data_IF_337031642942
#
_entry.id   IF_337031642942
#
_cell.length_a   1.000
_cell.length_b   1.000
_cell.length_c   1.000
_cell.angle_alpha   90.00
_cell.angle_beta   90.00
_cell.angle_gamma   90.00
#
_symmetry.space_group_name_H-M   'P 1'
#
loop_
_entity.id
_entity.type
_entity.pdbx_description
1 polymer ?
#
# COMPACT_ATOMS: atom_id res chain seq x y z
N UNK A 1 11.36 -23.47 19.69
CA UNK A 1 12.68 -23.57 19.30
C UNK A 1 12.21 -24.45 17.74
N UNK A 2 11.27 -24.40 17.81
CA UNK A 2 10.89 -25.06 16.25
C UNK A 2 10.77 -23.71 15.25
N UNK A 3 10.07 -22.35 15.70
CA UNK A 3 9.33 -21.76 15.01
C UNK A 3 10.72 -21.36 13.60
N UNK A 4 11.77 -21.06 14.19
CA UNK A 4 13.08 -21.00 13.26
C UNK A 4 13.69 -22.16 12.19
N UNK A 5 13.24 -22.82 12.25
CA UNK A 5 13.68 -24.47 10.68
C UNK A 5 12.64 -23.84 9.64
N UNK A 6 11.49 -23.94 9.92
CA UNK A 6 10.36 -23.38 8.80
C UNK A 6 10.35 -21.68 8.39
N UNK A 7 11.33 -21.23 8.85
CA UNK A 7 10.85 -19.68 8.17
C UNK A 7 12.47 -19.84 7.53
N UNK A 8 13.22 -20.49 7.40
CA UNK A 8 14.67 -20.69 6.73
C UNK A 8 14.13 -21.73 5.44
N UNK A 9 13.39 -22.25 5.35
CA UNK A 9 13.52 -22.98 4.38
C UNK A 9 12.59 -22.98 3.15
N UNK A 10 11.77 -21.87 3.50
CA UNK A 10 10.55 -21.19 2.45
C UNK A 10 11.31 -20.05 1.96
N UNK A 11 12.47 -19.42 1.97
CA UNK A 11 12.94 -18.04 1.52
C UNK A 11 13.31 -17.82 -0.31
N UNK A 12 12.85 -16.61 -0.23
CA UNK A 12 13.04 -16.51 -1.71
C UNK A 12 14.20 -16.22 -2.14
N UNK A 13 14.79 -16.38 -3.67
CA UNK A 13 15.68 -15.59 -4.17
C UNK A 13 15.81 -14.05 -4.02
N UNK A 14 16.64 -13.49 -4.36
CA UNK A 14 16.86 -11.86 -4.34
C UNK A 14 16.20 -11.74 -5.90
N UNK A 15 15.98 -12.39 -6.86
CA UNK A 15 15.73 -12.36 -8.49
C UNK A 15 13.92 -12.52 -8.29
N UNK A 16 13.67 -13.63 -7.40
CA UNK A 16 12.01 -13.66 -7.14
C UNK A 16 12.00 -12.45 -5.71
N UNK A 17 12.16 -12.20 -4.99
CA UNK A 17 12.07 -11.10 -4.54
C UNK A 17 11.95 -9.99 -5.21
N UNK A 18 12.70 -9.46 -6.18
CA UNK A 18 12.64 -7.82 -6.74
C UNK A 18 11.22 -8.43 -8.05
N UNK A 19 11.45 -9.71 -8.62
CA UNK A 19 10.20 -9.87 -9.23
C UNK A 19 8.31 -9.63 -8.51
N UNK A 20 8.72 -10.36 -7.27
CA UNK A 20 7.44 -9.84 -7.02
C UNK A 20 7.06 -9.08 -6.65
N UNK A 21 7.99 -7.96 -6.02
CA UNK A 21 7.63 -6.84 -5.13
C UNK A 21 7.09 -5.87 -6.51
N UNK A 22 8.53 -6.10 -7.54
CA UNK A 22 7.81 -4.92 -8.71
C UNK A 22 6.79 -5.29 -10.06
N UNK A 23 6.54 -6.39 -9.97
CA UNK A 23 5.39 -6.75 -11.27
C UNK A 23 3.71 -6.25 -11.07
N UNK A 24 3.41 -6.21 -9.97
CA UNK A 24 2.03 -5.79 -9.59
C UNK A 24 2.01 -4.55 -9.88
N UNK A 25 3.42 -3.20 -9.36
CA UNK A 25 3.36 -1.97 -9.50
C UNK A 25 3.57 -2.07 -10.91
N UNK A 26 4.23 -2.50 -11.78
CA UNK A 26 4.21 -2.30 -13.05
C UNK A 26 2.99 -2.42 -13.74
N UNK A 27 2.30 -3.47 -13.27
CA UNK A 27 0.63 -3.53 -13.92
C UNK A 27 -0.37 -2.59 -13.49
N UNK A 28 -0.68 -2.20 -12.30
CA UNK A 28 -0.76 -0.63 -11.61
C UNK A 28 -0.84 0.47 -12.67
N UNK A 29 0.57 0.71 -12.34
CA UNK A 29 1.34 1.63 -12.90
C UNK A 29 0.64 1.85 -14.49
N UNK A 30 1.02 0.89 -15.18
CA UNK A 30 0.46 0.78 -16.66
C UNK A 30 -0.94 0.76 -16.98
N UNK A 31 -1.78 -0.19 -15.69
CA UNK A 31 -3.37 0.38 -16.04
C UNK A 31 -3.65 1.73 -15.23
N UNK A 32 -2.90 2.40 -14.68
CA UNK A 32 -3.23 3.88 -14.51
C UNK A 32 -2.83 4.42 -15.29
N UNK A 33 -2.19 4.82 -15.78
CA UNK A 33 -1.94 5.50 -17.21
C UNK A 33 -3.01 5.45 -18.07
N UNK A 34 -3.24 3.91 -18.64
CA UNK A 34 -4.87 3.51 -19.53
C UNK A 34 -6.08 4.29 -19.34
N UNK A 35 -6.29 3.96 -17.82
CA UNK A 35 -7.43 4.71 -17.28
C UNK A 35 -7.41 5.87 -16.69
N UNK A 36 -6.74 6.43 -16.33
CA UNK A 36 -6.54 8.09 -16.15
C UNK A 36 -7.11 8.85 -17.63
N UNK A 37 -6.69 8.30 -19.01
CA UNK A 37 -6.79 9.34 -20.07
C UNK A 37 -8.41 9.02 -20.29
N UNK A 38 -8.96 7.76 -20.21
CA UNK A 38 -10.12 7.56 -20.26
C UNK A 38 -10.97 8.44 -19.52
N UNK A 39 -10.85 8.50 -18.04
CA UNK A 39 -11.46 8.58 -16.74
C UNK A 39 -11.51 10.12 -16.78
N UNK A 40 -10.70 10.87 -17.06
CA UNK A 40 -10.30 12.41 -17.10
C UNK A 40 -11.22 12.94 -18.32
N UNK A 41 -11.13 12.21 -19.50
CA UNK A 41 -12.04 13.01 -20.80
C UNK A 41 -13.11 12.42 -20.65
N UNK A 42 -13.53 11.58 -19.72
CA UNK A 42 -15.40 11.76 -19.39
C UNK A 42 -15.65 12.50 -18.23
N UNK A 43 -14.48 13.38 -17.68
CA UNK A 43 -15.05 14.08 -16.34
C UNK A 43 -15.12 13.26 -14.89
N UNK A 44 -14.09 12.43 -14.91
CA UNK A 44 -13.92 11.71 -13.99
C UNK A 44 -12.27 12.02 -13.00
N UNK A 45 -12.63 12.15 -11.86
CA UNK A 45 -10.74 12.32 -11.57
C UNK A 45 -9.92 11.31 -11.68
N UNK A 46 -8.76 11.82 -11.40
CA UNK A 46 -7.66 10.68 -11.69
C UNK A 46 -7.39 9.81 -10.49
N UNK A 47 -8.02 10.35 -9.40
CA UNK A 47 -8.48 9.72 -8.15
C UNK A 47 -9.56 8.18 -8.49
N UNK A 48 -10.18 8.25 -9.03
CA UNK A 48 -11.32 7.41 -9.69
C UNK A 48 -11.02 6.13 -10.36
N UNK A 49 -9.33 6.62 -11.44
CA UNK A 49 -8.74 5.85 -11.95
C UNK A 49 -7.56 4.98 -11.05
N UNK A 50 -7.02 5.53 -10.27
CA UNK A 50 -6.74 4.39 -9.25
C UNK A 50 -7.38 3.90 -8.42
N UNK A 51 -8.07 4.32 -8.00
CA UNK A 51 -9.23 3.11 -7.24
C UNK A 51 -9.51 1.78 -8.17
N UNK A 52 -10.08 2.16 -9.27
CA UNK A 52 -10.22 1.35 -10.29
C UNK A 52 -8.96 0.18 -10.49
N UNK A 53 -7.97 0.90 -10.71
CA UNK A 53 -6.37 0.11 -10.57
C UNK A 53 -6.42 -0.85 -9.18
N UNK A 54 -6.64 -0.11 -8.43
CA UNK A 54 -6.51 -1.23 -7.28
C UNK A 54 -7.91 -2.25 -6.61
N UNK A 55 -8.50 -1.69 -7.48
CA UNK A 55 -10.01 -2.80 -7.34
C UNK A 55 -10.05 -3.91 -8.50
N UNK A 56 -9.72 -3.61 -9.33
CA UNK A 56 -9.31 -4.48 -10.55
C UNK A 56 -7.74 -5.37 -11.28
N UNK A 57 -6.88 -4.47 -10.89
CA UNK A 57 -5.58 -5.53 -10.63
C UNK A 57 -4.87 -5.52 -9.77
N UNK A 58 -4.97 -4.48 -7.94
CA UNK A 58 -4.07 -5.02 -7.62
C UNK A 58 -5.01 -6.28 -6.32
N UNK A 59 -6.28 -6.31 -6.38
CA UNK A 59 -6.52 -6.88 -5.36
C UNK A 59 -6.17 -8.49 -5.85
N UNK A 60 -7.37 -8.53 -7.08
CA UNK A 60 -7.02 -9.93 -7.69
C UNK A 60 -5.83 -10.39 -7.80
N UNK A 61 -4.68 -9.66 -8.29
CA UNK A 61 -2.91 -9.97 -8.27
C UNK A 61 -2.84 -10.89 -7.04
N UNK A 62 -2.92 -9.74 -6.13
CA UNK A 62 -2.43 -10.34 -4.18
C UNK A 62 -3.50 -11.01 -4.48
N UNK A 63 -4.99 -11.88 -4.39
CA UNK A 63 -5.63 -12.79 -4.33
C UNK A 63 -5.29 -13.94 -5.09
N UNK A 64 -4.94 -13.80 -6.38
CA UNK A 64 -4.32 -14.57 -6.87
C UNK A 64 -3.25 -15.73 -6.95
N UNK A 65 -2.33 -14.55 -6.62
CA UNK A 65 -0.89 -14.89 -6.12
C UNK A 65 -0.69 -15.44 -4.91
N UNK A 66 -1.11 -15.28 -4.10
CA UNK A 66 -1.32 -15.70 -2.80
C UNK A 66 -2.27 -17.20 -2.77
N UNK A 67 -3.57 -17.24 -3.47
CA UNK A 67 -4.24 -18.23 -3.34
C UNK A 67 -3.30 -19.52 -4.06
N UNK A 68 -2.84 -19.46 -5.53
CA UNK A 68 -1.86 -20.52 -6.48
C UNK A 68 -0.75 -20.89 -5.18
N UNK A 69 -0.18 -19.58 -4.58
CA UNK A 69 1.27 -20.49 -3.89
C UNK A 69 0.44 -20.80 -2.81
N UNK A 70 -0.78 -20.93 -2.01
CA UNK A 70 -1.54 -21.67 -1.17
C UNK A 70 -1.47 -22.72 -1.22
N UNK A 71 -2.42 -23.39 -2.22
CA UNK A 71 -2.94 -24.31 -3.79
C UNK A 71 -1.38 -25.03 -3.89
N UNK A 72 -0.25 -24.41 -3.77
CA UNK A 72 0.68 -25.69 -4.13
C UNK A 72 0.88 -26.02 -2.75
N UNK A 73 0.88 -25.61 -1.75
CA UNK A 73 0.81 -25.93 -0.27
C UNK A 73 0.19 -26.79 0.55
N UNK A 74 -1.50 -26.42 0.04
CA UNK A 74 -2.22 -26.84 0.92
C UNK A 74 -2.99 -27.78 -0.03
N UNK A 75 -2.61 -27.79 -1.11
CA UNK A 75 -3.83 -28.75 -2.08
C UNK A 75 -5.28 -28.23 -2.21
N UNK A 76 -5.33 -26.89 -1.90
CA UNK A 76 -6.41 -26.25 -2.18
C UNK A 76 -6.27 -24.70 -2.12
N UNK A 77 -6.82 -23.91 -2.92
CA UNK A 77 -6.68 -22.29 -2.87
C UNK A 77 -7.09 -21.83 -1.41
N UNK A 78 -6.26 -21.17 -1.44
CA UNK A 78 -5.85 -20.50 0.61
C UNK A 78 -4.82 -19.17 0.63
N UNK A 79 -5.23 -18.45 0.91
CA UNK A 79 -4.38 -17.06 0.92
C UNK A 79 -3.62 -17.88 2.13
N UNK A 80 -4.47 -18.51 3.53
CA UNK A 80 -4.36 -18.28 4.87
C UNK A 80 -2.61 -18.97 4.02
N UNK A 81 -2.61 -20.19 3.88
CA UNK A 81 -1.77 -21.39 3.65
C UNK A 81 -0.21 -20.44 3.13
N UNK A 82 -0.53 -19.48 2.43
CA UNK A 82 1.28 -18.83 1.88
C UNK A 82 1.08 -17.84 2.65
N UNK A 83 0.56 -17.30 3.41
CA UNK A 83 0.93 -16.11 4.59
C UNK A 83 1.21 -16.45 5.79
N UNK A 84 2.44 -15.55 6.45
CA UNK A 84 2.93 -15.54 7.87
C UNK A 84 2.97 -14.86 8.46
N UNK A 85 3.43 -14.83 9.85
CA UNK A 85 3.07 -13.98 10.50
C UNK A 85 1.90 -13.56 11.05
N UNK A 86 1.00 -14.44 11.33
CA UNK A 86 -0.88 -14.64 12.00
C UNK A 86 0.07 -14.21 13.98
N UNK A 87 0.68 -14.23 14.39
CA UNK A 87 0.90 -14.63 15.61
C UNK A 87 -0.55 -14.03 16.36
N UNK A 88 -0.75 -14.70 17.49
CA UNK A 88 -1.74 -14.01 18.42
C UNK A 88 -1.07 -12.60 19.49
N UNK A 89 -1.64 -11.46 19.24
CA UNK A 89 -1.56 -10.85 20.09
C UNK A 89 -2.78 -10.18 21.34
N UNK A 90 -2.37 -10.22 22.43
CA UNK A 90 -3.37 -9.49 23.26
C UNK A 90 -3.97 -7.89 23.01
N UNK A 91 -5.26 -8.03 23.67
CA UNK A 91 -6.31 -6.53 23.17
C UNK A 91 -5.19 -5.13 23.35
N UNK A 92 -4.10 -5.30 24.55
CA UNK A 92 -3.51 -4.03 25.26
C UNK A 92 -2.32 -3.60 24.36
N UNK A 93 -1.92 -5.01 23.79
CA UNK A 93 -0.75 -4.79 22.50
C UNK A 93 -1.05 -4.18 21.07
N UNK A 94 -2.57 -4.86 20.83
CA UNK A 94 -2.75 -4.29 19.74
C UNK A 94 -2.96 -2.90 19.74
N UNK A 95 -4.18 -2.65 20.76
CA UNK A 95 -4.23 -0.95 21.10
C UNK A 95 -3.21 -0.02 20.82
N UNK A 96 -1.57 -0.29 22.03
CA UNK A 96 -0.81 0.27 22.09
C UNK A 96 0.13 0.37 20.65
N UNK A 97 0.39 -0.94 20.20
CA UNK A 97 1.42 -0.92 18.44
C UNK A 97 0.21 -0.24 17.49
N UNK A 98 -1.11 -0.24 17.30
CA UNK A 98 -1.66 0.18 16.27
C UNK A 98 -1.75 2.25 16.50
N UNK A 99 -1.67 2.39 17.79
CA UNK A 99 -1.25 4.17 18.50
C UNK A 99 -0.11 4.21 17.79
N UNK A 100 0.54 3.41 18.62
CA UNK A 100 2.09 4.05 18.23
C UNK A 100 2.43 4.20 16.51
N UNK A 101 2.02 3.15 15.94
CA UNK A 101 2.04 2.91 14.34
C UNK A 101 1.63 3.60 13.64
N UNK A 102 -0.15 4.44 13.82
CA UNK A 102 -0.61 5.13 13.45
C UNK A 102 0.18 6.67 13.73
N UNK A 103 0.65 6.48 14.94
CA UNK A 103 1.05 8.46 15.40
C UNK A 103 2.52 8.21 14.58
N UNK A 104 3.42 7.16 14.31
CA UNK A 104 4.86 7.46 13.61
C UNK A 104 4.61 7.40 12.33
N UNK A 105 3.72 6.69 11.98
CA UNK A 105 3.57 6.87 10.23
C UNK A 105 2.97 8.58 10.29
N UNK A 106 2.23 9.05 10.68
CA UNK A 106 1.71 10.57 10.46
C UNK A 106 3.02 11.27 11.02
N UNK A 107 3.82 11.23 12.10
CA UNK A 107 4.59 12.08 12.39
C UNK A 107 5.75 11.90 10.88
N UNK A 108 6.12 10.92 10.38
CA UNK A 108 7.29 10.63 9.48
C UNK A 108 6.55 11.39 8.05
N UNK A 109 4.98 11.06 7.94
CA UNK A 109 4.07 11.44 6.47
C UNK A 109 3.88 13.12 6.53
N UNK A 110 3.61 13.74 7.32
CA UNK A 110 3.36 14.66 7.40
C UNK A 110 4.52 15.92 7.25
N UNK A 111 5.63 15.91 7.72
CA UNK A 111 6.97 16.33 7.29
C UNK A 111 7.70 16.17 6.33
N UNK A 112 7.45 14.88 5.42
CA UNK A 112 7.48 14.65 4.03
C UNK A 112 7.29 15.03 3.00
N UNK A 113 5.69 15.69 3.35
CA UNK A 113 4.97 16.26 2.17
C UNK A 113 5.57 17.11 1.73
N UNK A 114 6.49 18.59 2.13
CA UNK A 114 6.70 19.69 1.76
C UNK A 114 7.53 19.00 0.83
N UNK A 115 8.63 17.59 1.07
CA UNK A 115 9.57 17.35 -0.20
C UNK A 115 9.05 16.51 -1.38
N UNK A 116 7.94 16.15 -1.20
CA UNK A 116 6.88 15.16 -2.33
C UNK A 116 6.67 16.27 -3.18
N UNK A 117 6.34 17.53 -2.47
CA UNK A 117 5.98 19.07 -3.15
C UNK A 117 7.41 19.23 -4.10
N UNK A 118 8.21 19.21 -3.60
CA UNK A 118 9.42 20.09 -4.35
C UNK A 118 9.98 18.71 -5.37
N UNK A 119 9.69 17.12 -4.75
CA UNK A 119 10.15 16.87 -6.50
C UNK A 119 9.12 16.36 -7.06
N UNK A 120 7.66 16.79 -6.87
CA UNK A 120 6.76 16.70 -8.24
C UNK A 120 7.21 18.35 -9.01
N UNK A 121 7.56 19.32 -8.50
CA UNK A 121 8.03 20.32 -9.26
C UNK A 121 9.24 20.36 -9.48
N UNK A 122 10.45 19.46 -9.44
CA UNK A 122 11.72 20.00 -10.43
C UNK A 122 12.02 18.28 -10.81
N UNK A 123 11.55 17.17 -10.38
CA UNK A 123 12.20 16.44 -10.97
C UNK A 123 11.02 15.31 -11.88
N UNK A 124 9.55 15.25 -11.35
CA UNK A 124 8.71 14.69 -12.07
C UNK A 124 7.61 15.86 -12.74
N UNK A 125 8.16 17.00 -12.84
CA UNK A 125 7.46 18.03 -13.47
C UNK A 125 6.73 17.51 -14.63
N UNK A 126 7.34 16.40 -15.29
CA UNK A 126 6.76 15.91 -17.08
C UNK A 126 6.03 15.12 -16.86
N UNK A 127 5.51 14.78 -15.61
CA UNK A 127 4.71 13.75 -15.60
C UNK A 127 2.99 14.45 -15.31
N UNK A 128 1.55 13.82 -16.31
CA UNK A 128 0.80 14.72 -15.91
C UNK A 128 -0.24 14.85 -14.93
N UNK A 129 -0.44 15.79 -14.62
CA UNK A 129 -1.52 16.74 -13.38
C UNK A 129 -1.83 15.46 -12.82
N UNK A 130 -3.16 14.87 -13.01
CA UNK A 130 -3.75 13.60 -12.37
C UNK A 130 -2.63 12.55 -11.91
N UNK A 131 -1.40 12.77 -12.05
CA UNK A 131 -0.39 12.15 -11.19
C UNK A 131 -0.27 12.55 -9.49
N UNK A 132 -0.52 14.05 -9.14
CA UNK A 132 0.05 14.83 -8.16
C UNK A 132 -1.63 15.30 -7.75
N UNK A 133 -2.78 15.36 -8.77
CA UNK A 133 -3.91 16.05 -7.94
C UNK A 133 -5.25 15.26 -8.44
N UNK A 134 -5.56 14.59 -7.05
CA UNK A 134 -6.67 13.55 -7.57
C UNK A 134 -7.86 14.66 -7.31
N UNK A 135 -8.02 15.41 -7.88
CA UNK A 135 -9.47 15.99 -8.25
C UNK A 135 -9.19 16.50 -9.96
N UNK A 136 -7.95 16.16 -10.48
CA UNK A 136 -7.90 16.58 -11.63
C UNK A 136 -8.67 16.39 -12.85
N UNK A 137 -9.61 16.72 -13.75
CA UNK A 137 -10.13 16.21 -14.32
C UNK A 137 -11.89 15.83 -14.25
N UNK A 138 -12.07 16.18 -12.84
CA UNK A 138 -13.27 15.85 -11.93
C UNK A 138 -14.21 17.43 -13.05
N UNK A 139 -15.69 16.87 -13.00
CA UNK A 139 -16.70 17.63 -13.33
C UNK A 139 -16.89 18.77 -12.87
N UNK A 140 -16.83 18.02 -11.29
CA UNK A 140 -17.14 19.34 -10.12
C UNK A 140 -17.08 18.84 -8.80
N UNK A 141 -16.66 19.26 -7.49
CA UNK A 141 -16.10 19.37 -6.23
C UNK A 141 -17.35 17.75 -5.63
N UNK A 142 -18.29 17.74 -5.88
CA UNK A 142 -19.51 16.71 -5.36
C UNK A 142 -18.66 15.45 -5.99
N UNK A 143 -18.23 15.12 -7.03
CA UNK A 143 -17.40 14.24 -7.71
C UNK A 143 -16.29 13.94 -7.22
N UNK A 144 -15.27 14.69 -7.18
CA UNK A 144 -14.55 14.69 -6.22
C UNK A 144 -14.95 14.07 -4.59
N UNK A 145 -15.81 14.46 -4.21
CA UNK A 145 -16.18 14.16 -2.61
C UNK A 145 -16.94 12.32 -2.79
N UNK A 146 -17.91 12.43 -3.72
CA UNK A 146 -18.01 10.94 -3.97
C UNK A 146 -16.85 9.98 -3.95
N UNK A 147 -16.24 10.20 -5.03
CA UNK A 147 -14.93 9.48 -4.86
C UNK A 147 -13.96 9.20 -4.00
N UNK A 148 -13.59 10.06 -3.20
CA UNK A 148 -13.26 9.95 -1.67
C UNK A 148 -14.20 8.77 -0.28
N UNK A 149 -15.58 9.11 -1.09
CA UNK A 149 -16.43 7.92 -0.14
C UNK A 149 -16.33 7.48 -0.62
N UNK A 150 -16.03 6.67 -2.01
CA UNK A 150 -15.49 5.40 -2.26
C UNK A 150 -14.03 4.84 -2.01
N UNK A 151 -13.17 5.76 -1.84
CA UNK A 151 -12.02 5.66 -1.80
C UNK A 151 -11.55 4.84 -0.19
N UNK A 152 -12.99 5.67 0.77
CA UNK A 152 -12.27 5.11 2.37
C UNK A 152 -12.59 3.26 1.89
N UNK A 153 -13.33 2.95 1.11
CA UNK A 153 -13.24 1.27 1.30
C UNK A 153 -12.19 0.47 0.34
N UNK A 154 -12.35 1.64 -1.12
CA UNK A 154 -11.46 0.58 -2.26
C UNK A 154 -9.97 1.13 -1.34
N UNK A 155 -9.17 2.31 -1.16
CA UNK A 155 -8.07 2.50 -0.76
C UNK A 155 -7.89 2.37 0.76
N UNK A 156 -8.90 2.57 1.18
CA UNK A 156 -9.10 2.54 2.92
C UNK A 156 -8.69 1.03 3.20
N UNK A 157 -9.47 0.11 2.66
CA UNK A 157 -9.65 -1.38 3.08
C UNK A 157 -8.95 -1.94 1.85
N UNK A 158 -9.69 -2.35 0.72
CA UNK A 158 -9.24 -3.41 -0.18
C UNK A 158 -7.71 -3.44 -0.39
N UNK A 159 -6.92 -2.36 -0.79
CA UNK A 159 -5.98 -1.93 -1.15
C UNK A 159 -4.60 -2.40 -0.12
N UNK A 160 -5.20 -1.57 0.95
CA UNK A 160 -4.27 -2.11 1.97
C UNK A 160 -4.44 -3.46 2.66
N UNK A 161 -5.28 -4.20 2.63
CA UNK A 161 -5.47 -5.48 2.99
C UNK A 161 -4.90 -6.55 2.05
N UNK A 162 -5.20 -6.23 0.67
CA UNK A 162 -4.31 -6.80 -0.42
C UNK A 162 -2.60 -6.54 -0.47
N UNK A 163 -2.06 -5.41 -0.08
CA UNK A 163 -0.83 -5.22 -0.27
C UNK A 163 -0.29 -5.62 0.89
N UNK A 164 -0.41 -5.84 2.68
CA UNK A 164 0.02 -6.01 3.58
C UNK A 164 -0.44 -7.61 3.70
N UNK A 165 -1.27 -8.45 3.53
CA UNK A 165 -1.10 -9.99 2.90
C UNK A 165 -0.40 -10.10 2.22
N UNK A 166 0.59 -9.37 1.21
CA UNK A 166 1.36 -9.77 -0.49
C UNK A 166 2.76 -9.63 0.20
N UNK A 167 2.87 -8.09 0.63
CA UNK A 167 4.21 -7.54 1.41
C UNK A 167 4.69 -8.06 2.57
N UNK A 168 3.96 -8.25 3.42
CA UNK A 168 4.18 -8.05 5.27
C UNK A 168 3.80 -9.57 5.48
N UNK A 169 2.72 -10.48 4.87
CA UNK A 169 2.48 -11.26 5.10
C UNK A 169 3.29 -12.69 4.13
N UNK A 170 3.15 -12.55 3.20
CA UNK A 170 4.40 -13.11 2.15
C UNK A 170 5.22 -12.88 1.83
N UNK A 171 5.76 -11.92 1.54
CA UNK A 171 7.25 -11.71 1.04
C UNK A 171 8.53 -11.36 2.00
N UNK A 172 7.95 -10.43 2.91
CA UNK A 172 8.65 -10.42 4.21
C UNK A 172 9.19 -11.32 5.01
N UNK A 173 8.45 -12.20 5.34
CA UNK A 173 8.71 -13.85 6.06
C UNK A 173 10.16 -14.33 5.19
N UNK A 174 9.71 -14.14 3.68
CA UNK A 174 10.52 -14.99 3.13
C UNK A 174 12.14 -14.08 2.80
N UNK A 175 12.71 -13.35 3.18
CA UNK A 175 13.50 -12.30 3.03
C UNK A 175 14.45 -12.52 5.07
N UNK A 176 13.67 -13.63 5.79
CA UNK A 176 14.93 -13.86 7.05
C UNK A 176 16.12 -14.12 6.89
N UNK A 177 16.75 -14.36 6.15
CA UNK A 177 18.13 -14.47 5.49
C UNK A 177 18.51 -12.86 6.08
N UNK A 178 17.86 -12.11 5.89
CA UNK A 178 18.50 -10.35 6.02
C UNK A 178 18.42 -10.24 7.67
N UNK A 179 17.85 -11.11 8.02
CA UNK A 179 17.60 -10.76 10.11
C UNK A 179 16.64 -9.55 10.22
N UNK A 180 17.46 -8.42 11.16
CA UNK A 180 16.90 -7.23 11.25
C UNK A 180 16.92 -6.25 9.87
N UNK A 181 17.41 -6.44 8.92
CA UNK A 181 17.30 -5.65 7.81
C UNK A 181 16.02 -6.02 6.76
N UNK A 182 15.87 -6.80 6.88
CA UNK A 182 14.23 -7.75 6.51
C UNK A 182 13.29 -6.79 6.65
N UNK A 183 12.85 -5.93 7.57
CA UNK A 183 12.04 -5.39 7.14
C UNK A 183 11.99 -3.56 7.05
N UNK A 184 13.45 -3.55 6.60
CA UNK A 184 13.62 -2.16 5.95
C UNK A 184 13.68 -2.24 4.37
N UNK A 185 14.75 -3.40 4.33
CA UNK A 185 14.34 -3.63 2.80
C UNK A 185 12.94 -3.65 1.87
N UNK A 186 12.56 -4.81 3.00
CA UNK A 186 10.98 -4.56 2.46
C UNK A 186 10.06 -3.65 2.33
N UNK A 187 10.09 -2.71 3.47
CA UNK A 187 9.64 -1.25 3.26
C UNK A 187 10.22 -0.79 1.58
N UNK A 188 11.26 -0.67 1.65
CA UNK A 188 12.30 0.08 0.72
C UNK A 188 11.29 -0.08 -0.99
N UNK A 189 11.39 -1.50 -0.67
CA UNK A 189 11.19 -2.29 -2.16
C UNK A 189 9.44 -2.07 -2.15
N UNK A 190 8.51 -2.12 -1.03
CA UNK A 190 7.41 -1.25 -0.91
C UNK A 190 7.01 0.22 -1.71
N UNK A 191 7.65 0.53 -1.39
CA UNK A 191 7.85 2.53 -1.48
C UNK A 191 8.09 2.50 -3.05
N UNK A 192 9.24 1.73 -3.63
CA UNK A 192 9.63 1.82 -4.33
C UNK A 192 8.45 1.17 -5.68
N UNK A 193 8.15 0.13 -5.29
CA UNK A 193 6.59 -0.45 -5.80
C UNK A 193 5.32 0.77 -6.50
N UNK A 194 5.62 1.90 -5.85
CA UNK A 194 4.31 3.06 -6.15
C UNK A 194 4.95 4.11 -7.12
N UNK A 195 4.93 3.42 -8.34
CA UNK A 195 5.60 3.75 -9.77
C UNK A 195 3.99 4.81 -10.22
N UNK A 196 2.74 4.91 -9.43
CA UNK A 196 2.16 5.82 -9.46
C UNK A 196 2.17 7.23 -8.91
N UNK A 197 2.55 6.97 -7.51
CA UNK A 197 3.41 7.99 -6.82
C UNK A 197 4.64 8.56 -6.29
N UNK A 198 5.41 8.47 -7.49
CA UNK A 198 6.83 8.97 -7.57
C UNK A 198 7.12 10.26 -6.49
N UNK A 199 6.95 10.99 -6.36
CA UNK A 199 6.77 12.17 -5.72
C UNK A 199 6.78 11.95 -4.56
N UNK A 200 6.09 10.86 -3.65
CA UNK A 200 5.88 10.44 -2.42
C UNK A 200 6.66 9.13 -2.07
N UNK A 201 8.06 8.83 -2.77
CA UNK A 201 8.80 7.90 -2.38
C UNK A 201 9.35 8.00 -1.26
N UNK A 202 10.04 9.04 -0.35
CA UNK A 202 10.41 9.16 0.83
C UNK A 202 9.55 8.90 1.80
N UNK A 203 8.46 9.50 1.76
CA UNK A 203 7.24 9.27 2.54
C UNK A 203 6.49 7.70 2.96
N UNK A 204 6.62 7.21 1.50
CA UNK A 204 5.97 5.89 1.38
C UNK A 204 7.17 4.75 2.08
N UNK A 205 7.90 4.94 1.59
CA UNK A 205 9.33 4.04 2.39
C UNK A 205 9.37 4.11 3.47
N UNK A 206 9.47 5.72 4.10
CA UNK A 206 9.55 5.31 5.69
C UNK A 206 8.51 4.79 6.23
N UNK A 207 6.87 5.43 5.82
CA UNK A 207 6.00 4.40 6.21
C UNK A 207 5.67 2.97 6.25
N UNK A 208 6.64 2.59 5.11
CA UNK A 208 6.38 1.03 4.79
C UNK A 208 7.82 0.23 5.28
N UNK A 209 8.45 0.66 5.79
CA UNK A 209 9.55 0.52 6.94
C UNK A 209 8.58 0.29 8.19
N UNK A 210 8.22 1.47 8.74
CA UNK A 210 7.85 0.99 10.03
C UNK A 210 6.59 0.30 10.29
N UNK A 211 5.70 0.19 9.03
CA UNK A 211 4.61 -1.13 8.97
C UNK A 211 5.61 -2.70 9.27
N UNK A 212 6.63 -2.41 8.05
CA UNK A 212 7.19 -3.68 7.79
C UNK A 212 8.12 -4.39 9.01
N UNK A 213 8.65 -3.15 10.11
CA UNK A 213 8.87 -3.22 11.50
C UNK A 213 8.35 -4.18 12.06
N UNK A 214 7.06 -3.29 12.47
CA UNK A 214 6.17 -3.82 13.55
C UNK A 214 5.77 -5.19 13.00
N UNK A 215 5.31 -5.52 11.70
CA UNK A 215 4.66 -7.05 11.49
C UNK A 215 5.72 -7.62 11.78
N UNK A 216 7.47 -7.20 11.75
CA UNK A 216 7.98 -8.06 11.81
C UNK A 216 8.64 -8.60 12.96
N UNK A 217 8.34 -7.55 14.21
CA UNK A 217 9.16 -7.82 15.15
C UNK A 217 7.49 -8.05 16.33
N UNK A 218 6.33 -8.22 15.59
CA UNK A 218 5.33 -8.92 16.62
C UNK A 218 4.62 -10.19 15.78
N UNK A 219 5.37 -10.27 14.39
CA UNK A 219 5.19 -11.69 13.70
C UNK A 219 3.42 -11.53 13.41
N UNK A 220 2.77 -10.07 13.56
CA UNK A 220 1.58 -10.68 12.99
C UNK A 220 0.98 -9.24 11.94
N UNK A 221 0.77 -9.55 10.73
CA UNK A 221 -0.10 -9.09 9.62
C UNK A 221 -1.35 -8.22 9.85
N UNK A 222 -2.13 -8.91 10.68
CA UNK A 222 -3.67 -8.06 11.10
C UNK A 222 -2.77 -6.83 11.84
N UNK A 223 -1.94 -6.37 12.72
CA UNK A 223 -1.28 -5.14 12.94
C UNK A 223 -1.57 -4.41 11.91
N UNK A 224 -0.35 -4.57 10.94
CA UNK A 224 -0.33 -3.97 9.53
C UNK A 224 -1.26 -3.88 8.86
N UNK A 225 -2.34 -4.31 9.05
CA UNK A 225 -3.32 -4.10 7.80
C UNK A 225 -4.36 -3.15 8.79
N UNK A 226 -4.13 -3.20 10.18
CA UNK A 226 -4.94 -2.11 11.21
C UNK A 226 -4.81 -1.06 10.72
N UNK A 227 -3.40 -1.14 11.15
CA UNK A 227 -2.99 0.45 11.05
C UNK A 227 -2.81 1.44 9.50
N UNK A 228 -2.23 0.12 8.41
CA UNK A 228 -2.30 1.07 7.33
C UNK A 228 -3.95 1.24 6.34
N UNK A 229 -4.87 0.31 7.03
CA UNK A 229 -6.06 0.96 6.75
C UNK A 229 -6.76 2.15 7.80
N UNK A 230 -6.19 2.15 9.03
CA UNK A 230 -7.06 3.56 9.49
C UNK A 230 -5.92 4.79 8.59
N UNK A 231 -4.72 4.41 8.34
CA UNK A 231 -4.19 5.77 7.84
C UNK A 231 -4.64 6.11 6.91
N UNK A 232 -4.95 5.38 5.99
CA UNK A 232 -5.45 5.53 4.57
C UNK A 232 -6.88 6.03 4.53
N UNK A 233 -7.56 5.26 5.70
CA UNK A 233 -8.93 5.97 5.92
C UNK A 233 -8.93 7.28 6.38
N UNK A 234 -8.38 7.64 7.61
CA UNK A 234 -7.74 9.19 7.70
C UNK A 234 -7.35 9.84 6.40
N UNK A 235 -6.89 9.79 5.66
CA UNK A 235 -6.37 10.39 4.03
C UNK A 235 -7.72 10.15 3.45
N UNK A 236 -8.36 9.70 3.17
CA UNK A 236 -9.34 9.57 2.52
C UNK A 236 -10.72 10.45 3.19
N UNK A 237 -10.87 10.53 4.45
CA UNK A 237 -11.81 11.40 4.96
C UNK A 237 -11.34 12.42 5.07
N UNK A 238 -9.98 12.91 5.38
CA UNK A 238 -9.30 14.29 5.06
C UNK A 238 -9.63 14.77 3.51
N UNK A 239 -9.79 13.63 2.91
CA UNK A 239 -9.70 14.40 1.10
C UNK A 239 -11.12 14.70 1.14
N UNK A 240 -12.28 13.55 1.38
CA UNK A 240 -13.97 14.15 1.61
C UNK A 240 -14.17 15.60 2.24
N UNK A 241 -13.61 15.67 3.56
CA UNK A 241 -14.05 16.98 3.84
C UNK A 241 -13.33 18.21 3.19
N UNK A 242 -12.07 18.32 2.32
CA UNK A 242 -11.54 18.91 1.62
C UNK A 242 -12.45 19.40 0.84
N UNK A 243 -12.71 18.46 -0.22
CA UNK A 243 -13.56 18.49 -1.68
C UNK A 243 -15.01 19.19 -1.08
N UNK A 244 -15.67 18.58 0.22
CA UNK A 244 -16.99 18.86 0.05
C UNK A 244 -16.70 20.94 1.28
N UNK A 245 -15.89 21.35 1.32
CA UNK A 245 -15.49 22.52 1.66
C UNK A 245 -14.92 23.04 0.41
N UNK A 246 -14.76 23.00 -0.70
CA UNK A 246 -14.44 23.33 -1.88
C UNK A 246 -12.49 23.71 -1.91
N UNK A 247 -12.03 22.99 -0.92
CA UNK A 247 -10.61 23.13 -0.98
C UNK A 247 -9.37 22.59 -1.85
N UNK A 248 -9.15 23.04 -2.07
CA UNK A 248 -7.30 22.26 -3.18
C UNK A 248 -7.28 21.13 -2.56
N UNK A 249 -6.91 20.10 -3.29
CA UNK A 249 -6.70 18.80 -2.89
C UNK A 249 -5.72 18.46 -3.72
N UNK A 250 -4.34 18.31 -2.86
CA UNK A 250 -3.12 18.04 -3.63
C UNK A 250 -2.61 16.32 -2.81
N UNK A 251 -1.89 15.41 -3.73
CA UNK A 251 -1.18 14.63 -2.53
C UNK A 251 0.23 14.06 -2.96
#
# INVERSE_FOLDING_TARGET
MEANITEYSDQLTLKKQLLYHFYPGILIALGYIILSDVFVANGYPGMAALLAVELLILAPIAILHLGFVGKSRSGSFSIRSAIRYTEKLSFRQYAFWTILGVVGCLLIYVPLYPVGLYLKETVFNWLPEWYFNPAYGASGPEVVANIFLVAIVIDGIVGPVAEELFFRGYLLPRMAYLKGWAPVLNGLLFGLYHFWQPHNYFAIIAVGIILSYIVWRKKNVYLGILIHCIINILGAIGGYLAASSGELILR
#
